data_IF_470869174244
#
_entry.id   IF_470869174244
#
_cell.length_a   1.000
_cell.length_b   1.000
_cell.length_c   1.000
_cell.angle_alpha   90.00
_cell.angle_beta   90.00
_cell.angle_gamma   90.00
#
_symmetry.space_group_name_H-M   'P 1'
#
loop_
_entity.id
_entity.type
_entity.pdbx_description
1 polymer ?
#
# COMPACT_ATOMS: atom_id res chain seq x y z
N UNK A 1 -11.30 26.91 10.08
CA UNK A 1 -10.27 25.32 9.86
C UNK A 1 -9.84 24.99 8.22
N UNK A 2 -8.61 25.06 7.89
CA UNK A 2 -8.24 24.96 6.52
C UNK A 2 -8.67 23.34 6.29
N UNK A 3 -9.51 22.94 5.01
CA UNK A 3 -9.67 21.56 5.45
C UNK A 3 -8.25 20.78 5.03
N UNK A 4 -7.89 20.06 6.00
CA UNK A 4 -6.85 18.94 5.93
C UNK A 4 -7.08 17.93 4.75
N UNK A 5 -8.01 17.37 4.19
CA UNK A 5 -8.08 16.78 3.45
C UNK A 5 -8.67 16.98 1.82
N UNK A 6 -7.66 17.25 1.16
CA UNK A 6 -8.36 18.36 -0.18
C UNK A 6 -9.25 16.47 -0.97
N UNK A 7 -10.12 17.24 -1.71
CA UNK A 7 -10.99 16.27 -2.43
C UNK A 7 -10.95 16.78 -3.83
N UNK A 8 -10.54 15.61 -4.64
CA UNK A 8 -10.67 15.72 -6.35
C UNK A 8 -11.09 14.64 -6.71
N UNK A 9 -11.52 14.82 -8.37
CA UNK A 9 -11.86 13.41 -9.05
C UNK A 9 -11.12 13.66 -10.07
N UNK A 10 -10.17 12.69 -10.22
CA UNK A 10 -9.72 12.28 -11.42
C UNK A 10 -9.79 11.30 -12.42
N UNK A 11 -10.43 11.69 -13.72
CA UNK A 11 -10.76 10.76 -14.31
C UNK A 11 -11.54 9.37 -13.52
N UNK A 12 -12.82 10.21 -13.14
CA UNK A 12 -13.89 9.06 -12.61
C UNK A 12 -13.47 8.72 -11.52
N UNK A 13 -12.46 8.94 -10.38
CA UNK A 13 -11.90 8.44 -9.21
C UNK A 13 -11.67 9.05 -8.36
N UNK A 14 -12.70 9.01 -7.32
CA UNK A 14 -12.27 9.83 -6.03
C UNK A 14 -10.83 10.25 -5.52
N UNK A 15 -10.97 11.32 -4.98
CA UNK A 15 -8.94 11.26 -5.02
C UNK A 15 -8.95 12.12 -3.71
N UNK A 16 -8.45 11.93 -1.97
CA UNK A 16 -8.71 12.13 -0.90
C UNK A 16 -6.72 12.87 -0.95
N UNK A 17 -6.37 13.82 -0.59
CA UNK A 17 -5.17 14.40 -0.35
C UNK A 17 -5.06 15.01 1.12
N UNK A 18 -3.62 14.61 1.43
CA UNK A 18 -3.74 14.98 3.11
C UNK A 18 -2.40 15.39 2.50
N UNK A 19 -2.03 16.95 3.30
CA UNK A 19 -1.10 17.72 2.90
C UNK A 19 -0.58 18.06 4.62
N UNK A 20 0.66 17.80 4.88
CA UNK A 20 1.36 17.64 6.38
C UNK A 20 1.22 19.44 6.73
N UNK A 21 1.26 19.37 7.79
CA UNK A 21 1.51 20.45 8.83
C UNK A 21 2.32 21.60 8.17
N UNK A 22 3.62 21.35 7.68
CA UNK A 22 4.35 22.48 7.77
C UNK A 22 4.31 22.65 6.29
N UNK A 23 3.03 22.00 4.92
CA UNK A 23 2.74 22.36 4.14
C UNK A 23 2.03 23.73 3.94
N UNK A 24 1.40 24.10 4.70
CA UNK A 24 1.09 25.35 4.37
C UNK A 24 2.17 26.52 5.03
N UNK A 25 3.10 26.30 5.30
CA UNK A 25 4.10 27.71 6.23
C UNK A 25 4.22 28.35 4.73
N UNK A 26 3.92 29.94 4.64
CA UNK A 26 4.34 29.87 3.53
C UNK A 26 5.83 30.46 2.60
N UNK A 27 6.60 30.77 3.70
CA UNK A 27 7.85 30.79 3.11
C UNK A 27 8.58 29.30 3.15
N UNK A 28 7.93 28.35 3.37
CA UNK A 28 9.10 27.02 2.92
C UNK A 28 8.58 26.22 1.24
N UNK A 29 9.90 26.39 0.81
CA UNK A 29 9.50 25.82 -0.42
C UNK A 29 10.32 23.99 -0.41
N UNK A 30 9.98 23.31 0.65
CA UNK A 30 10.29 21.88 0.54
C UNK A 30 9.19 20.74 -0.09
N UNK A 31 9.80 20.26 -0.83
CA UNK A 31 9.31 19.33 -1.27
C UNK A 31 8.87 17.96 -0.31
N UNK A 32 8.24 17.17 -0.24
CA UNK A 32 7.48 15.93 0.42
C UNK A 32 7.56 14.69 -0.27
N UNK A 33 8.11 13.85 0.41
CA UNK A 33 7.56 12.43 -0.29
C UNK A 33 6.16 11.80 -0.35
N UNK A 34 5.64 11.18 -0.99
CA UNK A 34 4.01 10.59 -1.65
C UNK A 34 3.79 9.26 -1.26
N UNK A 35 2.84 9.18 -0.41
CA UNK A 35 2.27 7.89 -0.30
C UNK A 35 0.87 7.53 -1.23
N UNK A 36 0.96 6.81 -1.88
CA UNK A 36 -0.67 6.49 -2.78
C UNK A 36 -1.14 5.67 -1.66
N UNK A 37 -2.13 5.79 -0.78
CA UNK A 37 -3.17 4.49 -0.01
C UNK A 37 -4.34 4.04 -0.81
N UNK A 38 -4.38 2.57 -0.55
CA UNK A 38 -5.48 2.41 -1.75
C UNK A 38 -6.52 2.14 -0.66
N UNK A 39 -8.03 2.04 -0.80
CA UNK A 39 -8.96 2.03 -0.05
C UNK A 39 -9.04 3.75 0.72
N UNK A 40 -8.82 4.97 0.02
CA UNK A 40 -8.99 6.57 0.50
C UNK A 40 -8.50 6.42 1.73
N UNK A 41 -9.04 7.42 2.68
CA UNK A 41 -7.99 8.07 3.80
C UNK A 41 -8.57 7.51 4.82
N UNK A 42 -9.10 6.10 5.15
CA UNK A 42 -9.83 5.68 6.31
C UNK A 42 -8.89 5.23 7.63
N UNK A 43 -7.73 4.80 6.54
CA UNK A 43 -6.44 4.36 8.00
C UNK A 43 -5.96 5.58 8.25
N UNK A 44 -5.70 7.32 7.51
CA UNK A 44 -5.10 8.37 8.14
C UNK A 44 -6.14 8.76 8.61
N UNK A 45 -7.40 8.76 8.83
CA UNK A 45 -8.56 9.26 9.56
C UNK A 45 -8.25 8.80 11.01
N UNK A 46 -8.18 7.23 10.62
CA UNK A 46 -8.25 6.63 12.39
C UNK A 46 -6.60 6.54 13.08
N UNK A 47 -5.73 7.06 12.58
CA UNK A 47 -4.27 7.31 13.08
C UNK A 47 -4.13 9.10 13.36
N UNK A 48 -4.91 9.57 12.63
CA UNK A 48 -4.74 11.38 12.83
C UNK A 48 -3.99 11.60 13.72
N UNK A 49 -4.11 11.75 14.83
CA UNK A 49 -3.50 12.51 15.49
C UNK A 49 -2.16 11.82 16.18
N UNK A 50 -1.97 10.11 15.94
CA UNK A 50 -0.47 9.97 16.22
C UNK A 50 0.36 9.89 14.88
N UNK A 51 -0.46 9.78 13.75
CA UNK A 51 0.43 10.24 12.79
C UNK A 51 1.01 12.27 12.74
N UNK A 52 0.27 12.96 13.03
CA UNK A 52 0.60 14.06 13.22
C UNK A 52 1.95 14.16 14.36
N UNK A 53 1.67 13.58 15.31
CA UNK A 53 2.28 13.45 16.29
C UNK A 53 3.79 13.29 15.77
N UNK A 54 4.02 12.10 15.26
CA UNK A 54 4.95 11.34 14.74
C UNK A 54 5.66 12.78 13.95
N UNK A 55 5.14 13.40 12.91
CA UNK A 55 5.34 13.90 12.05
C UNK A 55 6.15 15.56 13.39
N UNK A 56 5.52 15.74 13.83
CA UNK A 56 6.00 16.63 15.09
C UNK A 56 7.43 16.20 15.79
N UNK A 57 7.90 15.39 16.09
CA UNK A 57 8.52 14.66 16.72
C UNK A 57 9.85 13.97 16.35
N UNK A 58 9.53 14.30 14.26
CA UNK A 58 10.34 13.73 13.26
C UNK A 58 10.56 12.37 13.24
N UNK A 59 9.59 11.48 14.03
CA UNK A 59 9.89 9.95 13.68
C UNK A 59 9.35 9.61 12.46
N UNK A 60 8.53 10.29 12.11
CA UNK A 60 8.48 9.82 10.68
C UNK A 60 8.50 11.57 9.94
N UNK A 61 9.01 11.56 9.04
CA UNK A 61 9.16 12.85 7.86
C UNK A 61 7.79 12.96 7.82
N UNK A 62 7.58 14.30 7.47
CA UNK A 62 6.43 14.68 6.81
C UNK A 62 5.97 14.33 5.18
N UNK A 63 4.61 13.98 5.05
CA UNK A 63 4.34 13.11 4.16
C UNK A 63 3.03 13.75 3.27
N UNK A 64 3.13 14.07 2.17
CA UNK A 64 1.45 13.54 1.06
C UNK A 64 1.38 12.39 1.44
N UNK A 65 -0.25 12.54 1.60
CA UNK A 65 -0.61 11.15 1.32
C UNK A 65 -1.95 11.28 0.48
N UNK A 66 -2.41 10.45 -0.47
CA UNK A 66 -2.49 10.62 -1.81
C UNK A 66 -3.72 9.17 -1.62
N UNK A 67 -4.89 9.33 -1.27
CA UNK A 67 -6.03 8.11 -0.94
C UNK A 67 -6.59 8.46 -2.15
N UNK A 68 -7.27 6.68 -2.22
CA UNK A 68 -7.71 6.54 -3.45
C UNK A 68 -8.70 5.38 -3.59
N UNK A 69 -9.74 6.07 -3.52
CA UNK A 69 -10.91 5.07 -3.68
C UNK A 69 -11.06 4.52 -4.75
N UNK A 70 -11.25 3.06 -4.97
CA UNK A 70 -11.52 2.58 -5.94
C UNK A 70 -12.42 2.30 -6.60
N UNK A 71 -13.69 2.34 -8.35
CA UNK A 71 -14.51 2.37 -8.48
C UNK A 71 -15.23 0.38 -8.71
N UNK A 72 -14.29 -0.11 -8.61
CA UNK A 72 -14.78 -1.82 -8.25
C UNK A 72 -13.49 -2.37 -7.55
N UNK A 73 -13.31 -2.38 -6.92
CA UNK A 73 -11.78 -3.03 -5.80
C UNK A 73 -11.72 -4.55 -6.50
N UNK A 74 -12.73 -5.22 -5.98
CA UNK A 74 -12.39 -6.80 -6.78
C UNK A 74 -11.77 -6.78 -8.19
N UNK A 75 -11.80 -5.72 -9.11
CA UNK A 75 -11.57 -6.18 -10.38
C UNK A 75 -9.93 -5.11 -10.47
N UNK A 76 -10.21 -4.05 -9.82
CA UNK A 76 -8.92 -3.18 -9.58
C UNK A 76 -8.02 -3.29 -9.24
N UNK A 77 -8.13 -4.03 -7.88
CA UNK A 77 -7.25 -4.58 -7.13
C UNK A 77 -6.68 -5.82 -6.76
N UNK A 78 -7.35 -6.61 -8.25
CA UNK A 78 -6.70 -7.93 -8.65
C UNK A 78 -5.76 -8.00 -10.08
N UNK A 79 -4.66 -8.77 -9.79
CA UNK A 79 -3.64 -9.10 -10.90
C UNK A 79 -3.96 -9.54 -11.93
N UNK A 80 -4.76 -10.78 -12.09
CA UNK A 80 -5.74 -11.45 -13.16
C UNK A 80 -7.03 -12.00 -12.84
N UNK A 81 -7.88 -12.39 -14.00
CA UNK A 81 -9.11 -12.76 -13.48
C UNK A 81 -9.26 -13.87 -12.49
N UNK A 82 -9.72 -13.87 -11.51
CA UNK A 82 -9.86 -14.95 -10.71
C UNK A 82 -11.28 -15.68 -10.17
N UNK A 83 -11.49 -17.21 -9.32
CA UNK A 83 -12.89 -17.51 -9.19
C UNK A 83 -13.26 -17.13 -8.15
N UNK A 84 -14.68 -16.42 -8.34
CA UNK A 84 -15.06 -16.02 -6.53
C UNK A 84 -14.75 -16.88 -5.27
N UNK A 85 -14.57 -16.44 -4.29
CA UNK A 85 -14.74 -16.84 -2.99
C UNK A 85 -15.49 -17.45 -2.31
N UNK A 86 -17.36 -17.35 -3.26
CA UNK A 86 -18.54 -17.36 -2.63
C UNK A 86 -18.93 -18.54 -3.53
N UNK A 87 -18.20 -18.99 -4.56
CA UNK A 87 -18.33 -20.30 -5.68
C UNK A 87 -19.03 -20.22 -6.90
N UNK A 88 -18.96 -20.71 -7.17
CA UNK A 88 -19.15 -20.86 -9.11
C UNK A 88 -20.65 -19.95 -8.73
N UNK A 89 -21.08 -19.49 -9.62
CA UNK A 89 -22.58 -18.20 -10.13
C UNK A 89 -22.24 -16.83 -9.50
N UNK A 90 -21.02 -16.60 -8.67
CA UNK A 90 -20.99 -15.30 -7.67
C UNK A 90 -19.86 -14.38 -8.78
N UNK A 91 -19.97 -13.41 -8.95
CA UNK A 91 -18.97 -12.62 -9.72
C UNK A 91 -17.37 -12.89 -8.68
N UNK A 92 -16.65 -12.86 -9.94
CA UNK A 92 -15.28 -13.18 -9.53
C UNK A 92 -14.28 -12.47 -9.75
N UNK A 93 -13.19 -12.66 -9.58
CA UNK A 93 -12.28 -10.95 -9.42
C UNK A 93 -11.88 -10.24 -10.72
N UNK A 94 -11.99 -9.42 -11.33
CA UNK A 94 -11.70 -8.86 -12.62
C UNK A 94 -10.50 -9.16 -13.23
N UNK A 95 -9.58 -8.61 -12.52
CA UNK A 95 -8.19 -8.59 -12.92
C UNK A 95 -7.86 -7.55 -13.89
N UNK A 96 -8.10 -6.42 -13.19
CA UNK A 96 -7.73 -5.28 -14.00
C UNK A 96 -6.53 -4.04 -13.20
N UNK A 97 -5.53 -5.31 -12.48
CA UNK A 97 -4.65 -4.25 -11.61
C UNK A 97 -3.63 -4.13 -12.32
N UNK A 98 -3.10 -4.35 -14.00
CA UNK A 98 -2.42 -3.48 -14.75
C UNK A 98 -2.54 -2.20 -14.89
N UNK A 99 -4.15 -1.91 -15.35
CA UNK A 99 -4.58 -0.81 -16.29
C UNK A 99 -5.09 -0.14 -14.57
N UNK A 100 -4.83 -0.30 -13.34
CA UNK A 100 -4.86 0.65 -12.21
C UNK A 100 -3.70 0.72 -11.99
N UNK A 101 -3.12 0.49 -12.02
CA UNK A 101 -1.58 0.89 -11.74
C UNK A 101 -0.91 1.37 -12.45
N UNK A 102 -1.58 1.34 -13.94
CA UNK A 102 -1.11 2.26 -15.35
C UNK A 102 -1.81 3.60 -14.63
N UNK A 103 -2.77 3.36 -14.29
CA UNK A 103 -4.32 4.72 -13.78
C UNK A 103 -2.53 5.87 -12.96
N UNK A 104 -2.81 5.09 -11.81
CA UNK A 104 -1.55 5.64 -10.86
C UNK A 104 -0.68 6.47 -11.09
N UNK A 105 0.50 5.41 -12.18
CA UNK A 105 1.61 5.66 -12.36
C UNK A 105 1.95 6.77 -13.54
N UNK A 106 0.80 7.03 -15.00
CA UNK A 106 0.60 7.80 -15.93
C UNK A 106 0.03 8.60 -15.88
N UNK A 107 -1.23 8.61 -14.94
CA UNK A 107 -2.47 9.75 -14.71
C UNK A 107 -2.32 10.54 -13.41
N UNK A 108 -2.71 9.90 -12.42
CA UNK A 108 -2.53 10.41 -10.90
C UNK A 108 -1.25 11.08 -10.42
N UNK A 109 -0.16 10.27 -10.66
CA UNK A 109 1.56 10.42 -10.30
C UNK A 109 1.68 11.51 -11.10
N UNK A 110 1.90 12.17 -12.07
CA UNK A 110 2.04 13.49 -12.76
C UNK A 110 1.23 14.43 -12.60
N UNK A 111 -0.01 14.38 -12.18
CA UNK A 111 -0.76 14.98 -11.81
C UNK A 111 -0.88 15.82 -10.46
N UNK A 112 -0.41 14.88 -9.33
CA UNK A 112 -0.33 14.93 -7.95
C UNK A 112 1.28 16.03 -7.73
N UNK A 113 2.38 15.22 -8.56
CA UNK A 113 3.51 16.09 -8.76
C UNK A 113 3.58 17.30 -9.54
N UNK A 114 2.49 17.75 -10.29
CA UNK A 114 2.63 19.10 -11.01
C UNK A 114 1.88 19.86 -9.68
N UNK A 115 0.72 19.60 -9.43
CA UNK A 115 -0.19 20.31 -8.27
C UNK A 115 0.54 20.96 -7.08
N UNK A 116 1.07 19.58 -6.39
CA UNK A 116 1.79 19.91 -5.04
C UNK A 116 3.19 19.58 -5.20
N UNK A 117 3.88 20.28 -4.17
CA UNK A 117 5.13 19.89 -3.56
C UNK A 117 5.69 19.00 -2.92
N UNK A 118 6.09 17.62 -4.29
CA UNK A 118 6.56 16.48 -4.00
C UNK A 118 7.83 16.39 -4.22
N UNK A 119 8.76 15.54 -3.51
CA UNK A 119 9.94 14.36 -4.09
C UNK A 119 9.20 13.56 -5.27
N UNK A 120 9.75 13.55 -6.30
CA UNK A 120 9.41 13.12 -7.38
C UNK A 120 10.01 11.25 -8.22
N UNK A 121 11.19 11.06 -7.33
CA UNK A 121 11.73 10.08 -7.38
C UNK A 121 11.06 8.83 -6.83
N UNK A 122 11.72 7.17 -7.29
CA UNK A 122 10.95 6.09 -6.78
C UNK A 122 11.36 6.28 -5.22
N UNK A 123 12.66 6.71 -4.75
CA UNK A 123 13.02 6.53 -3.23
C UNK A 123 11.77 7.32 -2.44
N UNK A 124 11.40 8.67 -2.77
CA UNK A 124 10.43 9.01 -2.17
C UNK A 124 9.17 9.19 -2.52
N UNK A 125 8.56 8.11 -3.32
CA UNK A 125 7.32 7.69 -3.72
C UNK A 125 6.65 6.12 -3.13
N UNK A 126 5.57 6.17 -1.94
CA UNK A 126 5.50 4.86 -1.77
C UNK A 126 4.02 4.81 -2.39
N UNK A 127 3.72 3.30 -1.94
CA UNK A 127 2.35 3.14 -2.37
C UNK A 127 2.29 1.56 -1.11
N UNK A 128 0.73 1.63 -0.78
CA UNK A 128 0.62 0.69 0.58
C UNK A 128 -0.93 0.81 0.49
N UNK A 129 -1.65 -0.33 1.00
CA UNK A 129 -2.76 -1.36 1.58
C UNK A 129 -2.95 -1.92 1.86
N UNK A 130 -4.16 -2.12 2.20
CA UNK A 130 -4.37 -3.68 3.21
C UNK A 130 -5.18 -4.38 2.52
N UNK A 131 -4.85 -5.77 3.14
CA UNK A 131 -5.65 -7.23 1.91
C UNK A 131 -5.79 -6.96 0.45
N UNK A 132 -6.64 -6.58 0.27
CA UNK A 132 -6.64 -6.49 -1.21
C UNK A 132 -6.07 -5.40 -1.98
N UNK A 133 -5.90 -4.69 -1.13
CA UNK A 133 -5.02 -3.26 -1.15
C UNK A 133 -3.90 -3.06 -0.94
N UNK A 134 -3.32 -4.32 0.06
CA UNK A 134 -1.82 -4.66 -0.24
C UNK A 134 -0.89 -5.98 -0.89
N UNK A 135 -2.05 -6.47 -1.67
CA UNK A 135 -1.97 -7.45 -3.20
C UNK A 135 -1.93 -6.39 -4.05
N UNK A 136 -2.63 -5.63 -4.47
CA UNK A 136 -2.20 -4.42 -5.94
C UNK A 136 -1.14 -3.40 -5.21
N UNK A 137 -1.00 -3.40 -4.36
CA UNK A 137 0.51 -2.29 -3.95
C UNK A 137 1.79 -3.15 -4.06
N UNK A 138 1.67 -4.57 -3.83
CA UNK A 138 2.94 -5.05 -4.26
C UNK A 138 3.35 -5.48 -5.58
N UNK A 139 1.79 -6.06 -6.12
CA UNK A 139 1.84 -6.10 -7.67
C UNK A 139 2.50 -4.52 -8.24
N UNK A 140 1.83 -3.56 -8.23
CA UNK A 140 2.68 -2.43 -8.61
C UNK A 140 4.10 -1.88 -8.31
N UNK A 141 4.31 -2.33 -7.50
CA UNK A 141 5.92 -2.78 -7.41
C UNK A 141 6.83 -3.25 -8.48
N UNK A 142 5.95 -4.63 -8.74
CA UNK A 142 6.35 -5.44 -9.65
C UNK A 142 6.46 -4.69 -11.20
N UNK A 143 5.13 -4.15 -11.93
CA UNK A 143 4.80 -3.35 -12.88
C UNK A 143 5.55 -2.35 -13.14
N UNK A 144 6.13 -1.13 -11.80
CA UNK A 144 6.06 0.21 -11.90
C UNK A 144 7.69 0.53 -10.85
N UNK A 145 8.35 -0.51 -10.90
CA UNK A 145 9.50 -0.10 -9.81
C UNK A 145 10.26 1.10 -10.45
N UNK A 146 10.51 1.74 -11.55
CA UNK A 146 10.07 2.94 -11.88
C UNK A 146 9.63 4.24 -11.37
N UNK A 147 8.84 3.91 -10.47
CA UNK A 147 7.96 4.69 -9.87
C UNK A 147 7.69 4.63 -8.31
N UNK A 148 7.84 3.52 -8.27
CA UNK A 148 7.30 2.93 -6.51
C UNK A 148 8.54 1.97 -5.99
N UNK A 149 9.44 2.87 -5.04
CA UNK A 149 10.25 2.63 -4.07
C UNK A 149 10.19 2.39 -3.09
N UNK A 150 8.84 2.60 -2.48
CA UNK A 150 8.37 1.99 -0.85
C UNK A 150 7.23 1.57 -1.00
N UNK A 151 7.06 0.22 -0.83
CA UNK A 151 5.58 -0.64 -0.91
C UNK A 151 5.33 -1.15 0.87
N UNK A 152 4.00 -0.85 0.42
CA UNK A 152 3.64 -1.42 2.07
C UNK A 152 2.55 -2.22 1.64
N UNK A 153 2.43 -3.47 2.05
CA UNK A 153 2.06 -4.78 1.77
C UNK A 153 0.71 -5.29 2.55
N UNK A 154 0.21 -4.40 3.68
CA UNK A 154 -0.69 -4.66 4.95
C UNK A 154 -1.20 -6.06 4.95
N UNK A 155 -1.36 -6.96 5.45
CA UNK A 155 -2.20 -8.46 5.79
C UNK A 155 -2.65 -8.46 4.33
N UNK A 156 -1.93 -8.55 3.43
CA UNK A 156 -2.00 -8.57 1.82
C UNK A 156 -3.16 -10.08 1.47
N UNK A 157 -3.63 -10.20 0.53
CA UNK A 157 -4.40 -10.91 0.33
C UNK A 157 -3.28 -12.25 -0.86
N UNK A 158 -2.23 -12.51 -0.19
CA UNK A 158 -1.36 -13.66 -0.73
C UNK A 158 -2.32 -14.84 -0.88
N UNK A 159 -3.07 -14.95 -0.27
CA UNK A 159 -4.02 -16.46 -0.86
C UNK A 159 -4.62 -16.29 -2.21
N UNK A 160 -4.43 -15.11 -3.20
CA UNK A 160 -5.27 -15.01 -4.00
C UNK A 160 -4.62 -15.99 -5.22
N UNK A 161 -5.67 -16.52 -6.33
CA UNK A 161 -5.19 -17.31 -7.06
C UNK A 161 -4.22 -17.12 -7.82
N UNK A 162 -2.93 -18.21 -7.90
CA UNK A 162 -1.66 -17.79 -8.54
C UNK A 162 -0.90 -16.92 -8.07
N UNK A 163 -0.84 -16.18 -7.21
CA UNK A 163 -0.39 -14.83 -6.29
C UNK A 163 1.23 -15.86 -5.88
N UNK A 164 0.94 -16.92 -4.97
CA UNK A 164 2.15 -17.18 -4.55
C UNK A 164 2.84 -17.97 -5.58
N UNK A 165 2.66 -18.53 -6.58
CA UNK A 165 3.61 -18.80 -7.84
C UNK A 165 4.44 -17.76 -8.43
N UNK A 166 3.25 -16.63 -8.46
CA UNK A 166 3.96 -15.76 -9.48
C UNK A 166 4.73 -14.72 -8.15
N UNK A 167 5.08 -14.90 -7.14
CA UNK A 167 6.21 -14.40 -6.34
C UNK A 167 7.22 -15.02 -6.09
N UNK A 168 7.15 -16.42 -6.27
CA UNK A 168 7.93 -17.62 -6.26
C UNK A 168 9.15 -18.03 -7.90
N UNK A 169 8.13 -17.04 -8.78
CA UNK A 169 8.88 -17.31 -9.88
C UNK A 169 9.36 -16.00 -10.57
N UNK A 170 9.06 -15.00 -10.03
CA UNK A 170 9.10 -13.56 -10.98
C UNK A 170 10.07 -12.96 -9.16
N UNK A 171 11.29 -12.20 -9.23
CA UNK A 171 11.82 -11.64 -7.77
C UNK A 171 11.39 -10.25 -7.95
N UNK A 172 11.42 -9.60 -7.09
CA UNK A 172 10.99 -8.23 -7.04
C UNK A 172 11.92 -7.24 -7.73
N UNK A 173 11.83 -6.66 -8.59
CA UNK A 173 12.69 -5.87 -9.38
C UNK A 173 12.53 -4.23 -8.52
N UNK A 174 13.18 -4.23 -7.14
CA UNK A 174 13.25 -3.36 -5.98
C UNK A 174 14.53 -2.21 -6.68
N UNK A 175 14.59 -1.17 -6.55
CA UNK A 175 15.70 -0.55 -6.37
C UNK A 175 16.96 -1.00 -4.75
N UNK A 176 18.46 -0.53 -5.54
CA UNK A 176 19.08 -0.99 -3.82
C UNK A 176 18.26 0.42 -2.77
N UNK A 177 17.67 1.52 -2.84
CA UNK A 177 17.43 2.31 -1.84
C UNK A 177 15.88 1.70 -1.58
N UNK A 178 14.86 0.67 -2.46
CA UNK A 178 13.93 0.50 -1.91
C UNK A 178 13.22 -0.35 -1.23
N UNK A 179 12.29 -0.64 -0.40
CA UNK A 179 11.56 -1.11 0.54
C UNK A 179 10.16 -1.86 0.58
N UNK A 180 10.41 -2.63 1.15
CA UNK A 180 9.32 -3.75 1.12
C UNK A 180 9.14 -3.94 2.71
N UNK A 181 7.74 -3.42 3.08
CA UNK A 181 6.92 -4.12 4.57
C UNK A 181 5.99 -4.82 4.38
N UNK A 182 5.87 -5.80 4.70
CA UNK A 182 5.00 -6.49 4.91
C UNK A 182 4.22 -6.70 6.49
N UNK A 183 3.31 -7.16 6.41
CA UNK A 183 2.84 -7.65 8.08
C UNK A 183 1.22 -8.31 7.92
N UNK A 184 1.06 -9.41 8.73
CA UNK A 184 0.37 -10.07 8.93
C UNK A 184 -0.32 -10.16 10.45
N UNK A 185 -1.37 -10.41 10.75
CA UNK A 185 -2.05 -10.89 12.00
C UNK A 185 -1.63 -12.24 12.46
N UNK A 186 -1.39 -13.09 13.75
CA UNK A 186 -1.08 -14.10 13.82
C UNK A 186 -2.23 -15.25 13.79
N UNK A 187 -3.73 -14.33 13.93
CA UNK A 187 -5.14 -14.54 14.02
C UNK A 187 -5.83 -14.46 12.73
N UNK A 188 -4.81 -13.89 11.43
CA UNK A 188 -5.79 -14.23 10.28
C UNK A 188 -5.93 -15.42 9.69
N UNK A 189 -7.20 -15.31 9.26
CA UNK A 189 -7.65 -16.72 8.72
C UNK A 189 -8.25 -17.63 9.79
N UNK A 190 -7.74 -17.77 10.48
CA UNK A 190 -8.10 -18.88 12.28
C UNK A 190 -9.56 -19.67 11.21
N UNK A 191 -10.54 -18.48 11.44
CA UNK A 191 -11.61 -18.76 11.07
C UNK A 191 -12.38 -18.79 9.88
N UNK A 192 -11.66 -19.49 8.93
CA UNK A 192 -11.63 -19.10 7.85
C UNK A 192 -12.08 -20.21 7.05
N UNK A 193 -13.22 -20.68 6.41
CA UNK A 193 -13.00 -21.88 5.85
C UNK A 193 -12.51 -22.53 4.12
N UNK A 194 -12.61 -20.89 3.56
CA UNK A 194 -12.13 -20.68 2.37
C UNK A 194 -10.47 -20.65 2.20
N UNK A 195 -9.59 -20.33 1.19
CA UNK A 195 -8.42 -20.17 0.84
C UNK A 195 -7.79 -19.33 1.87
N UNK A 196 -8.72 -18.12 2.01
CA UNK A 196 -8.00 -16.87 3.37
C UNK A 196 -7.32 -17.70 4.45
N UNK A 197 -8.07 -18.70 4.98
CA UNK A 197 -7.24 -19.57 6.08
C UNK A 197 -5.48 -19.83 5.71
N UNK A 198 -5.20 -19.54 4.64
CA UNK A 198 -3.70 -19.60 4.72
C UNK A 198 -3.36 -18.11 4.75
N UNK A 199 -3.87 -17.60 4.99
CA UNK A 199 -3.43 -15.57 5.09
C UNK A 199 -1.69 -15.71 5.64
N UNK A 200 -1.70 -16.31 7.19
CA UNK A 200 -0.48 -16.11 7.66
C UNK A 200 0.59 -16.80 6.88
N UNK A 201 0.56 -18.29 6.81
CA UNK A 201 1.10 -19.04 5.82
C UNK A 201 1.78 -19.09 4.78
N UNK A 202 1.20 -17.85 4.05
CA UNK A 202 1.61 -17.70 2.79
C UNK A 202 2.24 -16.20 2.65
N UNK A 203 1.84 -15.28 3.46
CA UNK A 203 2.75 -14.22 4.49
C UNK A 203 4.03 -14.28 4.69
N UNK A 204 4.52 -15.36 5.13
CA UNK A 204 5.00 -16.30 6.17
C UNK A 204 6.25 -16.47 4.34
N UNK A 205 5.88 -17.28 3.84
CA UNK A 205 6.22 -18.15 2.76
C UNK A 205 6.96 -16.63 1.65
N UNK A 206 5.97 -15.85 1.69
CA UNK A 206 6.25 -14.76 1.06
C UNK A 206 7.05 -13.74 1.18
N UNK A 207 7.66 -13.45 2.64
CA UNK A 207 8.94 -13.07 3.30
C UNK A 207 9.66 -14.11 2.94
N UNK A 208 9.84 -15.14 3.45
CA UNK A 208 11.05 -16.40 2.90
C UNK A 208 11.68 -16.13 1.63
N UNK A 209 10.49 -15.96 0.93
CA UNK A 209 10.97 -16.05 -1.08
C UNK A 209 11.73 -14.85 -1.30
N UNK A 210 11.46 -13.53 -1.00
CA UNK A 210 11.68 -12.69 -0.91
C UNK A 210 13.47 -12.61 -0.69
N UNK A 211 13.28 -13.13 0.43
CA UNK A 211 15.15 -13.08 1.43
C UNK A 211 15.62 -13.85 0.37
N UNK A 212 15.27 -15.19 -0.02
CA UNK A 212 16.04 -15.99 -1.15
C UNK A 212 16.00 -15.34 -2.56
N UNK A 213 15.43 -15.06 -2.53
CA UNK A 213 15.88 -14.08 -4.05
C UNK A 213 16.56 -12.70 -3.75
N UNK A 214 17.27 -12.79 -2.91
CA UNK A 214 18.07 -11.59 -2.33
C UNK A 214 17.68 -10.56 -1.92
N UNK A 215 16.65 -10.15 -1.29
CA UNK A 215 16.29 -9.15 -1.01
C UNK A 215 17.16 -8.74 0.69
N UNK A 216 17.56 -7.64 1.12
CA UNK A 216 18.97 -7.79 2.21
C UNK A 216 16.86 -6.57 3.62
N UNK A 217 17.76 -7.28 4.50
CA UNK A 217 16.92 -6.71 5.93
C UNK A 217 16.98 -5.42 5.78
N UNK A 218 17.75 -4.68 4.97
CA UNK A 218 17.55 -2.95 5.20
C UNK A 218 16.75 -2.52 3.93
N UNK A 219 15.95 -3.76 3.17
CA UNK A 219 14.89 -3.30 2.02
C UNK A 219 13.76 -4.13 2.01
N UNK A 220 14.03 -5.46 3.30
CA UNK A 220 12.35 -6.02 3.55
C UNK A 220 12.69 -6.28 5.25
N UNK A 221 10.93 -5.67 5.76
CA UNK A 221 10.36 -5.77 7.00
C UNK A 221 9.36 -6.61 6.40
N UNK A 222 9.36 -7.33 8.29
CA UNK A 222 8.31 -8.13 7.94
C UNK A 222 7.62 -8.33 9.28
N UNK A 223 6.53 -8.03 9.41
CA UNK A 223 5.78 -7.93 11.14
C UNK A 223 5.04 -9.26 11.27
N UNK A 224 5.28 -9.99 11.91
CA UNK A 224 4.11 -11.09 12.43
C UNK A 224 2.87 -10.08 13.45
N UNK A 225 2.30 -9.86 13.76
CA UNK A 225 1.29 -9.15 14.74
C UNK A 225 0.84 -10.13 15.54
N UNK A 226 1.25 -9.90 17.15
CA UNK A 226 0.42 -11.19 18.10
C UNK A 226 -0.85 -10.78 18.28
N UNK A 227 -1.81 -12.20 18.49
CA UNK A 227 -3.62 -11.71 18.50
C UNK A 227 -3.84 -11.12 16.84
N UNK A 228 -3.02 -9.89 16.21
CA UNK A 228 -3.63 -9.63 15.34
C UNK A 228 -5.05 -10.42 14.08
N UNK A 229 -6.07 -9.99 14.21
CA UNK A 229 -7.13 -10.27 13.15
C UNK A 229 -6.65 -9.68 11.82
N UNK A 230 -7.93 -9.58 10.76
CA UNK A 230 -8.02 -9.29 10.12
C UNK A 230 -9.09 -8.02 9.89
N UNK A 231 -8.48 -6.76 10.44
CA UNK A 231 -9.78 -6.08 10.98
C UNK A 231 -8.56 -4.44 11.23
N UNK A 232 -9.44 -3.19 10.54
CA UNK A 232 -8.74 -2.15 10.37
C UNK A 232 -8.02 -1.82 11.64
N UNK A 233 -8.27 -1.95 13.04
CA UNK A 233 -7.34 -1.55 14.06
C UNK A 233 -6.40 -1.91 13.59
N UNK A 234 -5.70 -3.03 13.40
CA UNK A 234 -4.65 -3.85 13.52
C UNK A 234 -3.99 -3.42 11.76
N UNK A 235 -4.34 -3.22 10.92
CA UNK A 235 -4.41 -2.54 9.50
C UNK A 235 -3.96 -0.51 9.77
N UNK A 236 -4.61 -0.49 10.83
CA UNK A 236 -4.08 1.20 11.37
C UNK A 236 -2.45 1.37 11.92
N UNK A 237 -2.52 0.27 12.93
CA UNK A 237 -1.07 0.42 13.79
C UNK A 237 -0.12 0.04 12.52
N UNK A 238 -0.53 -0.54 11.65
CA UNK A 238 0.73 -1.63 10.85
C UNK A 238 0.89 -0.47 9.65
N UNK A 239 -0.10 0.23 9.16
CA UNK A 239 0.01 1.62 8.46
C UNK A 239 0.85 2.33 9.03
N UNK A 240 0.77 3.23 10.49
CA UNK A 240 2.23 3.58 11.00
C UNK A 240 3.51 3.60 11.17
N UNK A 241 3.68 1.50 11.26
CA UNK A 241 4.99 0.94 11.37
C UNK A 241 5.13 0.69 9.88
N UNK A 242 4.75 1.02 9.23
CA UNK A 242 4.83 1.04 7.61
C UNK A 242 5.64 2.42 7.29
N UNK A 243 4.96 3.25 7.49
CA UNK A 243 5.45 4.57 7.06
C UNK A 243 6.59 4.84 7.85
N UNK A 244 6.96 4.97 9.12
CA UNK A 244 7.82 4.93 9.94
C UNK A 244 8.92 4.21 8.96
N UNK A 245 8.88 3.06 9.15
CA UNK A 245 10.13 2.28 8.69
C UNK A 245 10.30 2.25 7.13
N UNK A 246 9.34 2.74 6.22
CA UNK A 246 9.82 2.77 4.61
C UNK A 246 10.47 4.35 4.40
N UNK A 247 10.37 4.93 5.20
CA UNK A 247 10.69 6.67 5.09
C UNK A 247 11.96 7.18 6.29
N UNK A 248 12.12 6.22 7.02
CA UNK A 248 13.42 6.37 7.96
C UNK A 248 14.66 5.71 7.03
#
# INVERSE_FOLDING_TARGET
MRDIFQQEVILDKQISIYLPPSYSESENSARFPVVYLQDGMDLVRQVFNLLNHKFRIKEIPELIIVGIEPNNRSHEYTPWPATSLRGAGNPGFGGKGAEYVAYISDVLKPHIDKTYRTLTDPEHTGIIGASLGGLISLYAGYLRPDVFGKIGALSASFWYEGMMSFIETNPLPLHKEGKLFLSVGSLEGVYKESIQRHMVPYTIRAHERFLEQGMTTEQLKFVLEEGGTHDDVFFAKQFTEALQWMFT
#
